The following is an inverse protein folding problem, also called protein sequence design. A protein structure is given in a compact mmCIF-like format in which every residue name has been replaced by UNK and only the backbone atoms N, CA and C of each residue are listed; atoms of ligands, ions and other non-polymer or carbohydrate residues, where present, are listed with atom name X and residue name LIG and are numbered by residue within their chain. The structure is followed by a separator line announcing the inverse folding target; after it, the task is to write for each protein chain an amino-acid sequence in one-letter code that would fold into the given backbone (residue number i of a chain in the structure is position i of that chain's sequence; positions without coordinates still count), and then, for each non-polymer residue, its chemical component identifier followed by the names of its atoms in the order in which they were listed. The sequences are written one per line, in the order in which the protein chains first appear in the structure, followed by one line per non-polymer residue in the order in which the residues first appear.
data_IF_232198808537
#
_entry.id   IF_232198808537
#
_cell.length_a   1.000
_cell.length_b   1.000
_cell.length_c   1.000
_cell.angle_alpha   90.00
_cell.angle_beta   90.00
_cell.angle_gamma   90.00
#
_symmetry.space_group_name_H-M   'P 1'
#
loop_
_entity.id
_entity.type
_entity.pdbx_description
1 polymer ?
#
# COMPACT_ATOMS: atom_id res chain seq x y z
N UNK A 1 -15.32 28.80 10.96
CA UNK A 1 -14.01 28.72 11.24
C UNK A 1 -13.77 28.03 9.66
N UNK A 2 -13.47 29.67 9.32
CA UNK A 2 -13.14 29.32 7.38
C UNK A 2 -11.96 30.10 7.30
N UNK A 3 -10.82 29.69 7.79
CA UNK A 3 -9.58 30.39 7.24
C UNK A 3 -9.23 29.11 5.99
N UNK A 4 -9.35 29.47 4.26
CA UNK A 4 -8.85 28.79 4.00
C UNK A 4 -7.28 28.47 3.80
N UNK A 5 -7.09 27.23 3.77
CA UNK A 5 -5.76 26.41 3.79
C UNK A 5 -5.04 27.84 2.84
N UNK A 6 -4.22 28.84 3.55
CA UNK A 6 -3.21 29.56 2.17
C UNK A 6 -1.84 28.34 2.25
N UNK A 7 -2.27 27.75 1.46
CA UNK A 7 -0.96 27.01 0.48
C UNK A 7 0.08 28.01 -0.25
N UNK A 8 1.19 27.13 0.57
CA UNK A 8 2.39 28.34 -0.06
C UNK A 8 2.08 28.50 -1.95
N UNK A 9 2.84 29.90 -2.09
CA UNK A 9 2.73 30.73 -3.00
C UNK A 9 2.31 29.96 -4.60
N UNK A 10 3.03 28.76 -4.78
CA UNK A 10 3.03 28.17 -5.88
C UNK A 10 2.51 26.83 -5.63
N UNK A 11 2.01 26.09 -6.42
CA UNK A 11 1.64 24.72 -6.91
C UNK A 11 3.18 23.98 -7.02
N UNK A 12 2.71 22.91 -6.08
CA UNK A 12 3.53 22.06 -5.68
C UNK A 12 3.72 20.70 -6.76
N UNK A 13 4.70 20.65 -7.54
CA UNK A 13 4.29 20.15 -8.64
C UNK A 13 4.39 18.60 -8.39
N UNK A 14 3.42 18.34 -9.09
CA UNK A 14 3.41 16.13 -8.75
C UNK A 14 4.80 15.21 -9.04
N UNK A 15 5.50 14.75 -8.55
CA UNK A 15 6.44 14.13 -8.65
C UNK A 15 6.26 12.44 -9.03
N UNK A 16 6.27 12.03 -10.21
CA UNK A 16 5.49 10.53 -10.91
C UNK A 16 6.79 10.16 -10.66
N UNK A 17 7.77 9.82 -10.13
CA UNK A 17 9.18 8.96 -10.27
C UNK A 17 9.03 8.80 -8.57
N UNK A 18 8.82 9.90 -7.61
CA UNK A 18 8.38 9.33 -6.17
C UNK A 18 7.02 8.84 -6.36
N UNK A 19 6.15 8.85 -6.94
CA UNK A 19 4.78 7.76 -7.00
C UNK A 19 4.75 6.62 -7.12
N UNK A 20 5.76 6.42 -8.42
CA UNK A 20 6.02 5.08 -8.99
C UNK A 20 7.09 4.30 -7.89
N UNK A 21 8.18 4.79 -7.07
CA UNK A 21 9.02 4.33 -6.39
C UNK A 21 7.69 3.17 -5.24
N UNK A 22 7.25 4.62 -4.72
CA UNK A 22 6.32 3.91 -3.52
C UNK A 22 5.41 2.57 -3.98
N UNK A 23 5.07 3.10 -4.93
CA UNK A 23 3.67 1.97 -5.48
C UNK A 23 4.65 0.53 -5.45
N UNK A 24 5.83 0.48 -6.04
CA UNK A 24 6.55 -0.54 -6.35
C UNK A 24 6.66 -1.28 -5.14
N UNK A 25 7.58 0.10 -4.23
CA UNK A 25 8.03 -0.56 -2.38
C UNK A 25 6.69 -1.27 -1.74
N UNK A 26 5.55 -0.33 -2.07
CA UNK A 26 4.28 -0.98 -1.57
C UNK A 26 3.99 -2.94 -1.48
N UNK A 27 3.75 -2.38 -2.87
CA UNK A 27 3.90 -4.26 -3.75
C UNK A 27 4.93 -5.20 -3.78
N UNK A 28 5.81 -4.48 -3.33
CA UNK A 28 7.27 -5.42 -2.88
C UNK A 28 7.45 -6.33 -1.79
N UNK A 29 6.69 -5.01 -0.69
CA UNK A 29 6.52 -4.94 1.04
C UNK A 29 5.57 -5.91 0.73
N UNK A 30 4.43 -5.91 -0.06
CA UNK A 30 2.55 -6.81 0.64
C UNK A 30 3.30 -8.22 -0.26
N UNK A 31 4.15 -8.21 -1.37
CA UNK A 31 4.66 -9.66 -1.64
C UNK A 31 5.43 -10.70 -0.62
N UNK A 32 6.90 -9.82 -0.01
CA UNK A 32 7.76 -10.15 1.40
C UNK A 32 6.39 -10.55 2.24
N UNK A 33 5.66 -10.04 2.69
CA UNK A 33 4.75 -10.46 3.70
C UNK A 33 3.76 -11.40 3.41
N UNK A 34 3.22 -11.69 2.16
CA UNK A 34 2.54 -12.88 1.86
C UNK A 34 3.41 -14.20 1.68
N UNK A 35 4.96 -13.91 1.41
CA UNK A 35 5.82 -15.02 1.37
C UNK A 35 6.02 -15.61 2.65
N UNK A 36 6.20 -14.87 4.15
CA UNK A 36 6.78 -14.55 5.24
C UNK A 36 5.32 -15.89 5.42
N UNK A 37 4.24 -14.78 5.87
CA UNK A 37 3.18 -15.35 6.07
C UNK A 37 3.04 -17.25 5.78
N UNK A 38 2.92 -17.11 4.58
CA UNK A 38 2.62 -18.60 4.06
C UNK A 38 3.71 -19.82 4.41
N UNK A 39 4.94 -19.34 4.69
CA UNK A 39 6.36 -20.05 5.32
C UNK A 39 5.94 -20.51 6.60
N UNK A 40 5.58 -19.23 7.99
CA UNK A 40 4.94 -19.62 9.22
C UNK A 40 3.98 -19.98 9.08
N UNK A 41 2.62 -20.22 8.34
CA UNK A 41 1.84 -21.28 8.82
C UNK A 41 2.27 -23.16 8.13
N UNK A 42 3.37 -23.00 7.59
CA UNK A 42 3.31 -24.22 7.16
C UNK A 42 4.07 -24.64 7.98
N UNK A 43 5.31 -23.73 8.69
CA UNK A 43 6.09 -24.36 9.90
C UNK A 43 4.75 -24.59 11.19
N UNK A 44 3.47 -23.88 11.28
CA UNK A 44 2.75 -24.27 12.00
C UNK A 44 2.35 -25.35 12.07
N UNK A 45 1.75 -25.49 11.03
CA UNK A 45 1.09 -27.03 10.33
C UNK A 45 2.03 -28.17 10.82
N UNK A 46 3.33 -28.17 10.68
CA UNK A 46 3.93 -29.23 10.91
C UNK A 46 4.78 -29.40 12.57
N UNK A 47 4.61 -28.45 13.23
CA UNK A 47 5.21 -28.38 14.66
C UNK A 47 3.68 -29.15 15.16
N UNK A 48 2.77 -28.38 15.08
CA UNK A 48 1.41 -29.10 15.64
C UNK A 48 1.02 -30.25 15.55
N UNK A 49 1.75 -31.03 14.54
CA UNK A 49 1.84 -32.83 14.25
C UNK A 49 2.40 -33.75 15.81
N UNK A 50 3.51 -33.19 16.08
CA UNK A 50 4.34 -33.61 17.29
C UNK A 50 4.14 -32.97 18.58
N UNK A 51 3.62 -31.73 18.71
CA UNK A 51 3.41 -30.97 20.08
C UNK A 51 1.78 -30.42 19.97
N UNK A 52 1.19 -31.09 21.33
CA UNK A 52 0.04 -31.18 21.81
C UNK A 52 -0.03 -30.40 23.41
N UNK A 53 -1.54 -29.72 24.02
CA UNK A 53 -1.54 -29.45 24.84
C UNK A 53 -1.71 -27.76 25.03
N UNK A 54 -2.15 -27.35 26.03
CA UNK A 54 -2.28 -26.17 26.11
C UNK A 54 -1.49 -24.80 25.46
N UNK A 55 -0.16 -25.32 25.60
CA UNK A 55 0.81 -24.48 24.79
C UNK A 55 0.51 -24.46 23.16
N UNK A 56 0.08 -25.65 22.75
CA UNK A 56 0.10 -25.85 21.63
C UNK A 56 -1.33 -25.29 20.90
N UNK A 57 -2.22 -25.50 21.61
CA UNK A 57 -3.53 -24.35 21.60
C UNK A 57 -3.31 -22.85 21.65
N UNK A 58 -2.29 -22.57 22.40
CA UNK A 58 -1.63 -20.98 22.42
C UNK A 58 -1.14 -20.52 20.98
N UNK A 59 -0.01 -21.70 20.60
CA UNK A 59 0.84 -21.39 19.46
C UNK A 59 -0.13 -21.22 18.42
N UNK A 60 -1.03 -22.50 18.62
CA UNK A 60 -2.09 -22.08 17.12
C UNK A 60 -2.94 -20.87 17.09
N UNK A 61 -3.44 -20.86 18.32
CA UNK A 61 -3.99 -19.33 17.94
C UNK A 61 -3.40 -17.98 17.41
N UNK A 62 -2.49 -17.83 17.97
CA UNK A 62 -1.18 -17.01 17.99
C UNK A 62 -0.65 -16.99 17.00
N UNK A 63 -0.62 -18.34 15.76
CA UNK A 63 -0.11 -18.23 14.49
C UNK A 63 -1.38 -18.11 13.76
N UNK A 64 -3.17 -17.81 13.82
CA UNK A 64 -3.91 -17.44 13.03
C UNK A 64 -4.01 -15.93 13.38
N UNK A 65 -3.67 -15.30 14.62
CA UNK A 65 -3.30 -13.80 15.19
C UNK A 65 -2.69 -13.11 14.10
N UNK A 66 -1.84 -13.48 14.01
CA UNK A 66 -0.40 -13.22 13.13
C UNK A 66 -0.75 -13.56 11.45
N UNK A 67 -1.45 -14.71 11.13
CA UNK A 67 -1.72 -14.88 9.80
C UNK A 67 -2.91 -13.35 9.19
N UNK A 68 -3.79 -13.75 10.11
CA UNK A 68 -4.66 -12.43 10.11
C UNK A 68 -3.92 -11.17 9.68
N UNK A 69 -3.22 -10.69 10.62
CA UNK A 69 -2.35 -9.58 10.77
C UNK A 69 -1.71 -9.34 9.63
N UNK A 70 -1.12 -9.91 9.38
CA UNK A 70 0.32 -10.02 7.79
C UNK A 70 -1.18 -10.23 6.60
N UNK A 71 -1.87 -10.68 6.43
CA UNK A 71 -3.28 -10.10 5.70
C UNK A 71 -3.72 -9.12 5.48
N UNK A 72 -4.04 -8.28 6.81
CA UNK A 72 -4.57 -7.07 6.90
C UNK A 72 -3.12 -6.01 6.30
N UNK A 73 -2.07 -6.08 6.69
CA UNK A 73 -0.99 -5.32 6.25
C UNK A 73 -0.59 -5.38 4.88
N UNK A 74 -0.80 -6.62 4.29
CA UNK A 74 -0.76 -6.48 2.54
C UNK A 74 -2.09 -5.75 2.14
N UNK A 75 -3.01 -6.01 2.74
CA UNK A 75 -4.08 -5.04 2.09
C UNK A 75 -4.02 -3.97 2.54
N UNK A 76 -3.69 -3.54 3.55
CA UNK A 76 -3.10 -1.82 3.37
C UNK A 76 -2.51 -1.15 2.60
N UNK A 77 -1.20 -2.39 2.30
CA UNK A 77 0.01 -1.58 1.37
C UNK A 77 -0.42 -2.14 -0.17
N UNK A 78 -1.31 -2.66 -0.37
CA UNK A 78 -2.04 -2.86 -1.52
C UNK A 78 -2.94 -1.47 -1.52
N UNK A 79 -3.55 -0.93 -1.55
CA UNK A 79 -5.11 -0.04 -1.50
C UNK A 79 -4.33 1.34 -1.07
N UNK A 80 -2.51 1.19 -0.84
CA UNK A 80 -1.77 2.34 -0.30
C UNK A 80 -1.30 2.45 -1.93
N UNK A 81 -1.03 1.49 -2.73
CA UNK A 81 -0.25 1.71 -4.15
C UNK A 81 -1.43 2.00 -4.82
N UNK A 82 -2.90 1.25 -4.85
CA UNK A 82 -3.76 1.89 -5.66
C UNK A 82 -4.18 3.35 -5.65
N UNK A 83 -4.06 3.79 -4.71
CA UNK A 83 -4.45 5.44 -4.40
C UNK A 83 -3.28 6.06 -4.60
N UNK A 84 -2.49 5.85 -4.41
CA UNK A 84 -0.89 6.49 -5.46
C UNK A 84 -0.57 6.33 -6.72
N UNK A 85 -1.27 5.39 -7.55
CA UNK A 85 -1.11 5.13 -8.79
C UNK A 85 -2.97 5.94 -9.46
N UNK A 86 -3.90 6.11 -8.64
CA UNK A 86 -5.05 7.00 -8.82
C UNK A 86 -4.66 8.50 -8.84
N UNK A 87 -3.78 8.78 -8.05
CA UNK A 87 -3.51 10.24 -7.72
C UNK A 87 -2.40 10.61 -8.98
N UNK A 88 -1.62 9.44 -9.14
CA UNK A 88 -0.85 9.82 -10.20
C UNK A 88 -1.10 9.73 -11.92
N UNK A 89 -2.45 9.32 -12.21
CA UNK A 89 -3.29 9.10 -13.03
C UNK A 89 -3.81 10.57 -13.27
N UNK A 90 -4.72 10.42 -12.19
CA UNK A 90 -5.07 12.58 -12.08
C UNK A 90 -3.83 13.46 -12.26
N UNK A 91 -3.05 13.31 -12.21
CA UNK A 91 -1.96 14.59 -12.19
C UNK A 91 -1.64 14.40 -13.36
N UNK A 92 -1.47 13.44 -14.23
CA UNK A 92 -1.10 12.83 -15.91
C UNK A 92 -2.36 14.12 -16.88
N UNK A 93 -3.87 13.48 -16.50
CA UNK A 93 -4.77 14.51 -17.33
C UNK A 93 -4.89 15.77 -16.71
N UNK A 94 -4.91 16.03 -15.62
CA UNK A 94 -5.02 17.73 -14.96
C UNK A 94 -3.56 18.31 -15.86
N UNK A 95 -2.90 17.95 -16.15
CA UNK A 95 -1.20 18.33 -17.19
C UNK A 95 -1.57 18.26 -18.27
N UNK A 96 -2.65 17.17 -18.82
CA UNK A 96 -2.75 17.35 -20.54
C UNK A 96 -4.06 18.42 -20.72
N UNK A 97 -4.65 18.54 -19.74
CA UNK A 97 -5.89 19.54 -19.97
C UNK A 97 -5.39 20.67 -19.92
N UNK A 98 -3.95 21.48 -18.67
CA UNK A 98 -3.69 22.70 -18.63
C UNK A 98 -3.21 23.00 -19.73
N UNK A 99 -2.31 22.33 -20.44
CA UNK A 99 -1.48 21.94 -22.20
C UNK A 99 -2.76 22.34 -22.75
N UNK A 100 -3.70 21.71 -23.06
CA UNK A 100 -4.81 21.91 -24.12
C UNK A 100 -5.19 23.20 -23.57
N UNK A 101 -5.64 23.85 -22.65
CA UNK A 101 -6.15 25.13 -22.63
C UNK A 101 -5.40 26.77 -22.66
N UNK A 102 -4.11 26.19 -22.61
CA UNK A 102 -2.97 27.32 -22.69
C UNK A 102 -3.13 26.83 -24.57
N UNK A 103 -2.50 26.23 -24.76
CA UNK A 103 -2.93 26.12 -26.54
C UNK A 103 -4.46 26.98 -27.36
N UNK A 104 -4.79 26.89 -26.76
CA UNK A 104 -6.21 27.51 -27.32
C UNK A 104 -6.47 29.25 -27.59
N UNK A 105 -5.40 29.89 -26.29
CA UNK A 105 -5.49 30.83 -25.60
C UNK A 105 -4.61 31.14 -26.41
N UNK A 106 -3.64 31.11 -27.26
CA UNK A 106 -1.89 31.34 -27.89
C UNK A 106 -2.21 31.13 -29.64
N UNK A 107 -3.30 31.58 -30.00
CA UNK A 107 -3.58 31.64 -31.50
C UNK A 107 -4.69 32.71 -31.85
#
# INVERSE_FOLDING_TARGET
MTDPMHGIEEDVPFNHDHAYTLIYACFGAAETIRGQAGSRNLWKLHALKDFAGYYADLFERNGEIQASDASFLVTRLEEMATATGDLKAAARVCCESAVGVRTLWAG
#
